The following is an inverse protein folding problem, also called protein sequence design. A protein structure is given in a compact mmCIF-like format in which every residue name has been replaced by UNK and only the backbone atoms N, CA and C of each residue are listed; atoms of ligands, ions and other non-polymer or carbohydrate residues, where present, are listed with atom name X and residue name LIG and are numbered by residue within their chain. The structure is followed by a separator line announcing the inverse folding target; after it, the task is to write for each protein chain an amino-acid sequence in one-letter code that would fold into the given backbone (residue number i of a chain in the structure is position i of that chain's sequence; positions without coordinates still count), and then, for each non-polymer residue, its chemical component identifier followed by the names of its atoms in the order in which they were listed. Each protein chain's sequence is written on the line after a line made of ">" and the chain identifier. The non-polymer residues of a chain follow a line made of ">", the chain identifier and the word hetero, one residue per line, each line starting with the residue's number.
data_IF_587918044963
#
_entry.id   IF_587918044963
#
_cell.length_a   1.000
_cell.length_b   1.000
_cell.length_c   1.000
_cell.angle_alpha   90.00
_cell.angle_beta   90.00
_cell.angle_gamma   90.00
#
_symmetry.space_group_name_H-M   'P 1'
#
loop_
_entity.id
_entity.type
_entity.pdbx_description
1 polymer ?
#
# COMPACT_ATOMS: atom_id res chain seq x y z
N UNK A 1 21.07 10.89 -21.06
CA UNK A 1 21.01 9.56 -21.52
C UNK A 1 20.60 8.24 -20.78
N UNK A 2 19.85 7.49 -20.80
CA UNK A 2 19.34 6.63 -19.88
C UNK A 2 21.05 5.90 -19.49
N UNK A 3 20.94 5.94 -18.23
CA UNK A 3 22.46 5.36 -17.56
C UNK A 3 22.79 4.26 -18.08
N UNK A 4 23.31 2.62 -18.24
CA UNK A 4 23.89 1.66 -18.21
C UNK A 4 24.66 0.97 -17.38
N UNK A 5 24.33 -0.05 -16.74
CA UNK A 5 24.99 -0.56 -15.34
C UNK A 5 26.21 -1.33 -16.23
N UNK A 6 27.20 -0.66 -15.17
CA UNK A 6 28.58 -1.40 -15.63
C UNK A 6 29.28 -2.05 -14.22
N UNK A 7 28.66 -2.30 -13.32
CA UNK A 7 29.27 -3.17 -11.83
C UNK A 7 28.20 -3.42 -11.16
N UNK A 8 27.76 -4.20 -10.38
CA UNK A 8 26.79 -4.66 -9.61
C UNK A 8 27.10 -3.90 -8.23
N UNK A 9 28.40 -3.27 -7.97
CA UNK A 9 28.22 -2.56 -7.00
C UNK A 9 27.66 -0.93 -6.97
N UNK A 10 27.51 -0.45 -5.70
CA UNK A 10 26.60 1.03 -5.45
C UNK A 10 27.95 1.82 -5.83
N UNK A 11 27.80 3.04 -6.55
CA UNK A 11 28.28 4.70 -6.71
C UNK A 11 28.79 5.09 -5.83
N UNK A 12 29.66 5.98 -6.07
CA UNK A 12 30.18 6.41 -5.17
C UNK A 12 29.57 7.22 -3.47
N UNK A 13 28.21 7.43 -3.69
CA UNK A 13 28.03 8.01 -2.65
C UNK A 13 27.77 7.10 -1.25
N UNK A 14 27.55 6.07 -2.12
CA UNK A 14 27.31 4.34 -0.67
C UNK A 14 28.99 3.85 -0.76
N UNK A 15 29.16 3.74 -1.47
CA UNK A 15 30.89 3.23 -1.74
C UNK A 15 31.86 3.58 -0.50
N UNK A 16 31.62 4.70 -0.29
CA UNK A 16 32.68 5.72 0.40
C UNK A 16 32.34 6.07 1.96
N UNK A 17 30.58 5.90 1.91
CA UNK A 17 30.42 5.79 3.17
C UNK A 17 31.26 5.52 4.31
N UNK A 18 31.41 5.87 5.65
CA UNK A 18 32.17 5.41 6.63
C UNK A 18 31.23 5.58 8.02
N UNK A 19 30.90 4.90 8.89
CA UNK A 19 29.79 4.49 9.87
C UNK A 19 30.84 5.86 11.12
N UNK A 20 29.78 6.43 11.72
CA UNK A 20 30.45 7.26 12.51
C UNK A 20 31.50 6.37 13.45
N UNK A 21 32.44 7.50 14.53
CA UNK A 21 33.98 6.71 15.25
C UNK A 21 32.94 5.79 16.40
N UNK A 22 31.77 6.64 17.02
CA UNK A 22 31.09 5.51 17.89
C UNK A 22 30.60 4.64 17.86
N UNK A 23 30.11 4.28 16.50
CA UNK A 23 29.10 2.92 15.96
C UNK A 23 30.31 2.03 15.27
N UNK A 24 31.76 2.27 14.97
CA UNK A 24 32.79 1.41 14.58
C UNK A 24 33.14 0.39 15.24
N UNK A 25 33.30 0.33 16.97
CA UNK A 25 33.30 -0.63 17.68
C UNK A 25 32.37 -1.43 19.10
N UNK A 26 31.11 -0.95 18.39
CA UNK A 26 29.75 -1.60 19.42
C UNK A 26 29.40 -2.86 18.44
N UNK A 27 29.71 -3.07 17.28
CA UNK A 27 28.73 -4.65 16.85
C UNK A 27 29.70 -5.20 15.83
N UNK A 28 30.32 -6.43 15.65
CA UNK A 28 30.99 -6.75 14.26
C UNK A 28 30.28 -6.90 13.36
N UNK A 29 31.09 -6.04 12.04
CA UNK A 29 30.07 -5.90 10.72
C UNK A 29 31.18 -4.81 10.00
N UNK A 30 30.67 -5.01 8.78
CA UNK A 30 31.16 -3.72 8.30
C UNK A 30 31.34 -2.31 8.87
N UNK A 31 32.42 -1.69 8.70
CA UNK A 31 32.56 -0.35 8.92
C UNK A 31 32.73 0.89 7.88
N UNK A 32 32.60 0.10 6.56
CA UNK A 32 32.54 1.26 5.43
C UNK A 32 31.63 0.73 4.14
N UNK A 33 31.05 1.67 3.32
CA UNK A 33 30.40 0.97 2.67
C UNK A 33 28.62 0.93 2.20
N UNK A 34 28.18 0.11 1.40
CA UNK A 34 26.41 -0.06 1.68
C UNK A 34 26.23 -0.94 2.71
N UNK A 35 27.03 -1.89 2.88
CA UNK A 35 26.50 -2.30 4.12
C UNK A 35 27.06 -1.65 5.58
N UNK A 36 27.65 -0.89 5.99
CA UNK A 36 28.10 -0.13 6.53
C UNK A 36 26.90 0.80 7.10
N UNK A 37 26.46 1.59 5.98
CA UNK A 37 25.26 2.55 6.24
C UNK A 37 23.74 1.65 6.24
N UNK A 38 23.71 0.36 6.21
CA UNK A 38 22.20 -0.34 6.20
C UNK A 38 22.44 -0.87 7.39
N UNK A 39 23.53 -1.25 8.47
CA UNK A 39 23.28 -2.05 9.63
C UNK A 39 23.37 -0.50 10.53
N UNK A 40 24.22 0.63 10.16
CA UNK A 40 23.99 1.94 10.82
C UNK A 40 22.62 2.63 11.13
N UNK A 41 22.01 2.32 9.83
CA UNK A 41 20.39 2.79 9.56
C UNK A 41 19.37 1.73 10.44
N UNK A 42 19.82 0.45 10.63
CA UNK A 42 19.20 -0.55 11.63
C UNK A 42 18.92 -0.43 12.46
N UNK A 43 20.41 -0.31 12.77
CA UNK A 43 20.38 -0.11 14.70
C UNK A 43 20.00 1.34 15.53
N UNK A 44 20.11 2.70 14.48
CA UNK A 44 19.84 4.02 14.85
C UNK A 44 18.28 3.56 15.28
N UNK A 45 17.60 3.40 14.39
CA UNK A 45 16.22 3.21 14.05
C UNK A 45 16.08 1.91 13.60
N UNK A 46 15.72 1.82 15.35
CA UNK A 46 14.91 -0.23 15.72
C UNK A 46 14.14 -0.49 14.92
N UNK A 47 13.25 0.47 14.61
CA UNK A 47 11.73 0.14 14.50
C UNK A 47 11.61 -0.11 12.59
N UNK A 48 13.07 -0.35 12.06
CA UNK A 48 13.30 -0.02 10.67
C UNK A 48 13.64 -1.53 10.08
N UNK A 49 12.91 -2.54 10.15
CA UNK A 49 13.15 -3.88 9.79
C UNK A 49 13.77 -4.53 8.54
N UNK A 50 13.50 -3.00 7.08
CA UNK A 50 13.67 -4.10 6.02
C UNK A 50 14.20 -2.58 5.27
N UNK A 51 15.26 -3.03 4.14
CA UNK A 51 15.60 -1.85 3.16
C UNK A 51 15.71 -2.79 1.69
N UNK A 52 15.09 -1.78 0.89
CA UNK A 52 14.77 -2.15 -0.38
C UNK A 52 15.44 -1.25 -1.23
N UNK A 53 15.65 -1.54 -2.33
CA UNK A 53 16.51 -0.81 -3.31
C UNK A 53 15.77 -1.19 -5.20
N UNK A 54 16.00 0.16 -5.64
CA UNK A 54 15.52 -0.21 -7.15
C UNK A 54 15.99 -0.85 -8.01
N UNK A 55 15.46 -1.54 -9.09
CA UNK A 55 16.70 -1.54 -10.43
C UNK A 55 15.50 -2.11 -11.45
N UNK A 56 15.89 -1.95 -12.71
CA UNK A 56 15.04 -2.02 -14.06
C UNK A 56 14.76 -4.12 -14.15
N UNK A 57 13.95 -4.50 -15.08
CA UNK A 57 14.23 -6.13 -15.13
C UNK A 57 15.35 -6.14 -16.03
N UNK A 58 15.99 -5.32 -17.01
CA UNK A 58 17.24 -5.50 -17.78
C UNK A 58 18.36 -4.71 -16.75
N UNK A 59 18.65 -4.71 -15.07
CA UNK A 59 19.32 -4.25 -14.52
C UNK A 59 19.76 -2.55 -14.14
N UNK A 60 19.43 -1.79 -15.48
CA UNK A 60 19.07 -0.20 -15.12
C UNK A 60 17.83 -0.04 -16.40
N UNK A 61 17.66 1.45 -16.35
CA UNK A 61 16.97 1.73 -17.22
C UNK A 61 17.52 1.95 -18.74
N UNK A 62 18.82 1.84 -19.02
CA UNK A 62 19.20 1.39 -20.65
C UNK A 62 20.02 0.16 -20.55
N UNK A 63 19.78 -0.53 -19.39
CA UNK A 63 20.14 -2.04 -19.83
C UNK A 63 21.25 -2.36 -18.95
N UNK A 64 22.15 -3.10 -19.47
CA UNK A 64 23.74 -3.80 -18.94
C UNK A 64 24.50 -2.68 -20.25
N UNK A 65 25.85 -2.40 -20.29
CA UNK A 65 26.83 -1.95 -20.68
C UNK A 65 27.94 -2.97 -21.56
N UNK A 66 27.20 -3.13 -22.58
CA UNK A 66 28.35 -4.08 -23.56
C UNK A 66 29.94 -3.95 -23.21
N UNK A 67 30.50 -5.14 -23.47
CA UNK A 67 31.67 -5.03 -23.17
C UNK A 67 32.73 -4.32 -21.92
N UNK A 68 32.21 -4.66 -21.04
CA UNK A 68 32.27 -4.10 -19.68
C UNK A 68 33.29 -5.74 -19.09
N UNK A 69 34.12 -5.28 -18.34
CA UNK A 69 34.64 -6.62 -17.86
C UNK A 69 33.88 -7.14 -16.34
N UNK A 70 33.47 -8.52 -16.25
CA UNK A 70 32.87 -8.87 -14.90
C UNK A 70 31.63 -8.08 -14.95
N UNK A 71 30.94 -8.16 -16.33
CA UNK A 71 29.44 -8.00 -16.07
C UNK A 71 29.34 -9.28 -17.32
N UNK A 72 27.74 -9.75 -17.43
CA UNK A 72 27.49 -10.41 -18.19
C UNK A 72 27.47 -9.95 -19.44
N UNK A 73 27.51 -10.88 -21.16
CA UNK A 73 27.62 -10.23 -21.99
C UNK A 73 26.13 -9.65 -22.56
N UNK A 74 26.10 -8.27 -23.06
CA UNK A 74 24.91 -7.48 -24.00
C UNK A 74 25.22 -6.92 -24.92
N UNK A 75 24.06 -6.93 -25.52
CA UNK A 75 23.79 -6.28 -26.95
C UNK A 75 22.73 -5.06 -26.86
N UNK A 76 22.92 -3.68 -27.28
CA UNK A 76 22.18 -3.04 -27.61
C UNK A 76 21.31 -3.25 -28.51
N UNK A 77 19.66 -3.02 -27.88
CA UNK A 77 18.59 -3.43 -28.72
C UNK A 77 17.93 -2.30 -28.66
N UNK A 78 17.15 -1.89 -29.94
CA UNK A 78 16.15 -0.58 -30.00
C UNK A 78 15.13 -1.41 -29.91
N UNK A 79 13.69 -0.76 -28.96
CA UNK A 79 12.77 -1.55 -29.05
C UNK A 79 11.54 -0.85 -29.99
N UNK A 80 10.68 -1.53 -30.58
CA UNK A 80 10.30 -1.40 -31.25
C UNK A 80 8.96 -0.78 -30.90
N UNK A 81 7.84 0.46 -30.80
CA UNK A 81 6.60 0.72 -30.21
C UNK A 81 5.49 -0.19 -30.86
N UNK A 82 4.13 -0.36 -30.32
CA UNK A 82 3.27 -1.07 -31.07
C UNK A 82 2.45 0.03 -31.31
N UNK A 83 1.38 0.03 -32.74
CA UNK A 83 0.69 1.12 -33.19
C UNK A 83 -0.18 1.38 -32.37
N UNK A 84 -0.75 0.64 -31.20
CA UNK A 84 -1.11 1.14 -29.84
C UNK A 84 -0.76 1.92 -28.72
N UNK A 85 0.63 1.41 -28.56
CA UNK A 85 1.88 2.32 -27.99
C UNK A 85 1.69 3.52 -28.24
N UNK A 86 2.31 3.76 -30.03
CA UNK A 86 2.28 4.93 -30.48
C UNK A 86 1.09 5.78 -30.31
N UNK A 87 0.21 5.74 -29.77
CA UNK A 87 -1.32 6.80 -29.32
C UNK A 87 -0.98 6.78 -28.01
N UNK A 88 -0.25 6.28 -26.81
CA UNK A 88 -0.07 6.62 -25.57
C UNK A 88 0.19 8.21 -25.52
N UNK A 89 0.33 8.54 -24.29
CA UNK A 89 1.21 9.43 -23.61
C UNK A 89 2.64 9.66 -24.33
N UNK A 90 3.28 10.53 -24.34
CA UNK A 90 4.75 10.43 -24.46
C UNK A 90 4.97 10.72 -23.14
N UNK A 91 5.80 10.18 -22.77
CA UNK A 91 6.69 9.55 -21.46
C UNK A 91 8.40 9.38 -21.92
N UNK A 92 8.79 10.43 -20.77
CA UNK A 92 10.37 10.83 -21.03
C UNK A 92 11.24 9.58 -20.65
N UNK A 93 10.41 8.52 -19.73
CA UNK A 93 11.78 7.28 -19.71
C UNK A 93 10.68 6.34 -21.12
N UNK A 94 10.28 6.14 -21.51
CA UNK A 94 10.20 5.57 -22.93
C UNK A 94 10.67 5.73 -23.98
N UNK A 95 10.37 6.99 -23.98
CA UNK A 95 11.20 7.78 -25.15
C UNK A 95 12.77 8.11 -24.64
N UNK A 96 13.13 8.15 -23.73
CA UNK A 96 14.76 8.02 -23.60
C UNK A 96 14.99 6.22 -23.98
N UNK A 97 14.23 5.71 -23.84
CA UNK A 97 14.61 3.67 -24.32
C UNK A 97 14.66 3.84 -25.62
N UNK A 98 13.52 4.43 -26.34
CA UNK A 98 13.26 4.58 -27.58
C UNK A 98 14.20 4.70 -28.42
N UNK A 99 14.77 5.96 -27.82
CA UNK A 99 15.68 6.83 -28.66
C UNK A 99 17.31 6.16 -28.43
N UNK A 100 17.67 5.63 -27.19
CA UNK A 100 19.08 4.80 -27.08
C UNK A 100 19.36 3.40 -26.67
N UNK A 101 18.11 3.01 -26.95
CA UNK A 101 18.53 0.94 -26.86
C UNK A 101 18.82 0.88 -25.55
N UNK A 102 17.78 -0.61 -25.17
CA UNK A 102 18.33 -0.97 -24.42
C UNK A 102 19.11 -2.26 -24.38
N UNK A 103 20.42 -2.21 -23.48
CA UNK A 103 21.93 -3.08 -22.90
C UNK A 103 20.78 -4.48 -22.78
N UNK A 104 20.32 -5.64 -23.46
CA UNK A 104 19.98 -6.26 -23.19
C UNK A 104 20.94 -7.97 -23.02
N UNK A 105 20.71 -8.71 -21.99
CA UNK A 105 21.40 -9.64 -21.47
C UNK A 105 20.59 -10.75 -22.31
N UNK A 106 21.04 -11.91 -22.78
CA UNK A 106 21.10 -12.79 -24.09
C UNK A 106 19.84 -13.79 -22.65
N UNK A 107 18.76 -14.15 -22.99
CA UNK A 107 18.07 -14.89 -22.56
C UNK A 107 18.90 -16.59 -21.96
N UNK A 108 19.73 -17.02 -22.13
CA UNK A 108 20.02 -18.38 -21.81
C UNK A 108 21.50 -17.34 -20.55
N UNK A 109 21.80 -16.11 -20.13
CA UNK A 109 23.06 -15.80 -19.81
C UNK A 109 22.49 -15.34 -18.02
N UNK A 110 20.80 -14.31 -18.52
CA UNK A 110 20.33 -13.40 -17.82
C UNK A 110 20.34 -14.05 -16.50
N UNK A 111 20.21 -15.84 -15.82
CA UNK A 111 20.69 -15.93 -14.39
C UNK A 111 21.97 -14.98 -14.03
N UNK A 112 23.03 -15.16 -14.50
CA UNK A 112 24.31 -14.77 -14.15
C UNK A 112 24.17 -13.17 -13.73
N UNK A 113 23.36 -12.20 -14.24
CA UNK A 113 22.97 -10.56 -14.30
C UNK A 113 22.01 -10.67 -12.77
N UNK A 114 21.32 -11.09 -12.92
CA UNK A 114 19.97 -11.62 -11.46
C UNK A 114 21.67 -12.23 -10.62
N UNK A 115 21.85 -13.11 -10.49
CA UNK A 115 22.64 -13.23 -9.32
C UNK A 115 23.55 -12.74 -8.98
N UNK A 116 24.33 -11.91 -9.85
CA UNK A 116 25.59 -10.78 -9.93
C UNK A 116 24.83 -9.67 -8.99
N UNK A 117 23.96 -9.12 -9.61
CA UNK A 117 22.59 -8.07 -8.53
C UNK A 117 22.68 -8.67 -7.22
N UNK A 118 21.66 -9.34 -7.18
CA UNK A 118 20.97 -10.08 -6.04
C UNK A 118 21.83 -10.60 -4.91
N UNK A 119 23.10 -11.53 -5.23
CA UNK A 119 23.63 -11.97 -4.32
C UNK A 119 24.57 -10.57 -3.88
N UNK A 120 24.81 -9.17 -4.49
CA UNK A 120 25.63 -8.33 -4.06
C UNK A 120 24.75 -7.49 -3.19
N UNK A 121 23.43 -7.36 -3.10
CA UNK A 121 22.47 -6.87 -2.43
C UNK A 121 22.10 -7.55 -0.86
N UNK A 122 21.88 -8.70 -1.05
CA UNK A 122 22.20 -9.68 -0.09
C UNK A 122 23.41 -9.15 0.93
N UNK A 123 24.14 -9.63 0.24
CA UNK A 123 25.90 -9.61 1.39
C UNK A 123 25.88 -7.81 1.92
N UNK A 124 25.21 -6.59 1.21
CA UNK A 124 25.52 -5.91 2.15
C UNK A 124 23.60 -5.59 2.92
N UNK A 125 23.20 -6.27 3.52
CA UNK A 125 21.69 -6.01 4.21
C UNK A 125 20.59 -6.09 3.56
N UNK A 126 20.61 -5.51 2.19
CA UNK A 126 19.52 -5.50 1.43
C UNK A 126 18.13 -6.47 1.25
N UNK A 127 17.14 -6.42 1.77
CA UNK A 127 16.32 -7.45 2.23
C UNK A 127 15.42 -7.80 0.83
N UNK A 128 15.35 -7.19 -0.05
CA UNK A 128 14.65 -6.99 -1.34
C UNK A 128 14.50 -6.11 -2.34
N UNK A 129 14.18 -6.19 -3.48
CA UNK A 129 14.19 -5.05 -4.57
C UNK A 129 12.78 -4.73 -5.05
N UNK A 130 12.79 -3.21 -5.95
CA UNK A 130 11.54 -2.54 -6.70
C UNK A 130 11.71 -3.02 -8.28
N UNK A 131 11.27 -3.75 -8.82
CA UNK A 131 11.49 -3.47 -10.27
C UNK A 131 10.49 -3.64 -11.71
N UNK A 132 11.39 -3.32 -12.68
CA UNK A 132 10.82 -2.65 -13.60
C UNK A 132 11.02 -3.25 -15.32
N UNK A 133 9.72 -3.78 -15.99
CA UNK A 133 9.27 -4.19 -17.10
C UNK A 133 9.40 -3.53 -18.95
N UNK A 134 10.58 -4.21 -19.13
CA UNK A 134 10.41 -3.37 -20.66
C UNK A 134 10.57 -4.16 -22.42
N UNK A 135 10.98 -4.87 -22.83
CA UNK A 135 10.96 -5.62 -24.36
C UNK A 135 10.36 -6.48 -25.15
N UNK A 136 10.62 -6.85 -26.11
CA UNK A 136 9.28 -7.50 -26.95
C UNK A 136 9.82 -8.25 -28.12
N UNK A 137 10.66 -8.61 -29.26
CA UNK A 137 10.53 -8.78 -30.50
C UNK A 137 11.53 -9.44 -30.69
N UNK A 138 13.13 -9.43 -30.08
CA UNK A 138 14.06 -10.87 -30.38
C UNK A 138 14.02 -12.22 -29.94
N UNK A 139 14.65 -13.56 -29.98
CA UNK A 139 14.77 -14.17 -29.45
C UNK A 139 13.77 -14.90 -29.22
N UNK A 140 13.03 -15.55 -30.03
CA UNK A 140 11.65 -16.26 -29.94
C UNK A 140 10.56 -15.47 -30.01
N UNK A 141 10.28 -14.35 -29.70
CA UNK A 141 9.98 -13.32 -29.29
C UNK A 141 9.24 -12.80 -27.84
N UNK A 142 8.80 -11.48 -27.99
CA UNK A 142 8.46 -11.30 -25.86
C UNK A 142 7.55 -12.33 -25.07
N UNK A 143 7.43 -13.47 -25.56
CA UNK A 143 6.76 -14.59 -24.57
C UNK A 143 8.11 -15.66 -24.26
N UNK A 144 9.11 -16.18 -24.99
CA UNK A 144 9.85 -16.51 -24.86
C UNK A 144 11.14 -15.94 -23.80
N UNK A 145 11.37 -14.88 -24.02
CA UNK A 145 12.03 -13.87 -23.53
C UNK A 145 11.94 -13.61 -21.97
N UNK A 146 10.61 -13.34 -22.11
CA UNK A 146 10.08 -13.25 -20.39
C UNK A 146 9.80 -14.28 -19.91
N UNK A 147 9.28 -15.54 -20.30
CA UNK A 147 9.83 -16.77 -19.52
C UNK A 147 11.16 -16.71 -19.11
N UNK A 148 12.37 -16.59 -19.61
CA UNK A 148 13.64 -16.88 -19.29
C UNK A 148 13.79 -15.77 -18.64
N UNK A 149 13.68 -14.41 -18.30
CA UNK A 149 13.69 -13.48 -17.41
C UNK A 149 12.91 -13.34 -16.28
N UNK A 150 11.74 -14.41 -16.24
CA UNK A 150 11.15 -14.35 -15.12
C UNK A 150 11.64 -15.57 -14.58
N UNK A 151 11.42 -16.70 -15.15
CA UNK A 151 12.24 -17.55 -14.46
C UNK A 151 13.69 -17.50 -13.72
N UNK A 152 14.47 -16.61 -14.05
CA UNK A 152 15.25 -16.13 -14.02
C UNK A 152 15.31 -15.00 -12.69
N UNK A 153 14.44 -14.35 -12.62
CA UNK A 153 14.42 -13.74 -11.38
C UNK A 153 13.77 -14.10 -10.74
N UNK A 154 12.53 -15.21 -10.58
CA UNK A 154 11.78 -16.03 -9.44
C UNK A 154 13.18 -16.82 -8.72
N UNK A 155 14.10 -17.45 -9.76
CA UNK A 155 14.99 -18.29 -8.83
C UNK A 155 15.87 -17.74 -7.95
N UNK A 156 16.48 -16.56 -8.63
CA UNK A 156 17.13 -15.29 -7.77
C UNK A 156 16.64 -14.92 -6.99
N UNK A 157 15.18 -14.32 -6.64
CA UNK A 157 14.53 -13.84 -5.32
C UNK A 157 14.16 -15.13 -4.11
N UNK A 158 13.79 -16.24 -5.08
CA UNK A 158 13.88 -17.19 -3.79
C UNK A 158 14.92 -17.74 -3.00
N UNK A 159 16.74 -17.54 -3.37
CA UNK A 159 17.50 -17.58 -3.20
C UNK A 159 18.27 -16.36 -2.26
N UNK A 160 17.69 -14.89 -2.52
CA UNK A 160 18.47 -14.13 -1.59
C UNK A 160 17.69 -13.29 -0.91
N UNK A 161 16.09 -13.05 -1.45
CA UNK A 161 15.12 -12.19 -0.73
C UNK A 161 13.87 -13.11 0.06
N UNK A 162 14.36 -14.10 0.58
CA UNK A 162 13.16 -14.87 0.91
C UNK A 162 12.04 -15.80 0.21
N UNK A 163 12.04 -15.39 -1.10
CA UNK A 163 11.21 -15.83 -1.87
C UNK A 163 9.84 -15.01 -2.67
N UNK A 164 9.87 -13.33 -1.66
CA UNK A 164 8.91 -12.52 -2.12
C UNK A 164 9.35 -10.91 -1.57
N UNK A 165 10.43 -10.99 -1.49
CA UNK A 165 10.99 -9.74 -1.29
C UNK A 165 11.42 -8.61 -2.50
N UNK A 166 10.12 -8.51 -3.33
CA UNK A 166 10.20 -7.67 -4.23
C UNK A 166 9.02 -6.86 -4.12
N UNK A 167 8.90 -6.05 -5.17
CA UNK A 167 7.71 -4.95 -5.16
C UNK A 167 8.25 -4.84 -6.87
N UNK A 168 7.02 -5.24 -7.50
CA UNK A 168 6.88 -4.85 -9.12
C UNK A 168 6.17 -3.18 -9.25
N UNK A 169 6.94 -3.06 -10.05
CA UNK A 169 6.49 -1.37 -10.79
C UNK A 169 6.46 -1.42 -12.31
N UNK A 170 5.52 -1.02 -13.10
CA UNK A 170 5.33 -0.52 -14.51
C UNK A 170 5.09 -2.09 -14.95
N UNK A 171 4.42 -2.86 -14.05
CA UNK A 171 4.27 -4.50 -14.21
C UNK A 171 2.88 -4.77 -14.72
N UNK A 172 2.04 -3.71 -15.53
CA UNK A 172 0.92 -3.81 -16.15
C UNK A 172 0.70 -4.58 -17.57
N UNK A 173 1.97 -5.38 -17.87
CA UNK A 173 2.04 -6.39 -19.06
C UNK A 173 1.48 -7.93 -18.58
N UNK A 174 0.94 -8.52 -19.47
CA UNK A 174 0.54 -9.74 -19.22
C UNK A 174 1.12 -10.87 -18.75
N UNK A 175 2.92 -10.85 -19.13
CA UNK A 175 3.88 -11.82 -18.76
C UNK A 175 4.35 -11.71 -17.47
N UNK A 176 3.83 -10.28 -16.63
CA UNK A 176 3.94 -10.27 -15.08
C UNK A 176 3.18 -11.01 -14.60
N UNK A 177 1.63 -10.72 -14.96
CA UNK A 177 0.60 -11.19 -14.07
C UNK A 177 0.80 -12.89 -14.23
N UNK A 178 1.65 -13.25 -15.47
CA UNK A 178 0.98 -15.19 -15.55
C UNK A 178 2.79 -15.99 -15.35
N UNK A 179 3.44 -14.76 -15.05
CA UNK A 179 4.83 -15.62 -14.77
C UNK A 179 5.64 -14.77 -13.93
N UNK A 180 5.33 -13.66 -13.72
CA UNK A 180 6.33 -12.54 -12.49
C UNK A 180 5.15 -13.12 -10.95
N UNK A 181 4.04 -13.00 -11.02
CA UNK A 181 3.35 -13.56 -9.85
C UNK A 181 3.86 -14.96 -9.12
N UNK A 182 4.53 -15.67 -9.92
CA UNK A 182 5.07 -16.68 -9.12
C UNK A 182 5.56 -16.76 -7.97
N UNK A 183 6.26 -15.92 -8.00
CA UNK A 183 7.28 -14.97 -6.77
C UNK A 183 6.93 -13.60 -5.90
N UNK A 184 6.47 -12.82 -7.04
CA UNK A 184 6.15 -11.35 -6.64
C UNK A 184 4.70 -10.95 -6.66
N UNK A 185 4.46 -10.94 -4.94
CA UNK A 185 3.12 -10.51 -4.62
C UNK A 185 2.47 -9.21 -4.00
N UNK A 186 3.30 -8.13 -4.51
CA UNK A 186 3.29 -6.58 -4.25
C UNK A 186 3.67 -6.09 -5.70
N UNK A 187 2.30 -5.54 -6.12
CA UNK A 187 3.14 -4.56 -7.32
C UNK A 187 1.72 -3.47 -7.38
N UNK A 188 2.67 -2.37 -8.33
CA UNK A 188 2.04 -1.14 -8.34
C UNK A 188 0.99 -1.04 -9.24
N UNK A 189 -0.08 -0.74 -8.92
CA UNK A 189 -1.59 -0.68 -9.75
C UNK A 189 -1.61 0.67 -10.88
N UNK A 190 -0.69 1.89 -10.23
CA UNK A 190 -1.10 2.91 -11.34
C UNK A 190 0.02 3.67 -11.76
N UNK A 191 0.04 5.01 -12.57
CA UNK A 191 1.55 5.74 -12.66
C UNK A 191 1.45 6.34 -11.79
N UNK A 192 2.86 6.85 -11.98
CA UNK A 192 3.02 7.45 -10.50
C UNK A 192 2.96 8.25 -10.11
N UNK A 193 2.47 8.68 -8.52
CA UNK A 193 1.85 9.85 -8.15
C UNK A 193 1.97 10.89 -8.54
N UNK A 194 2.27 11.88 -9.31
CA UNK A 194 3.06 13.13 -9.60
C UNK A 194 2.44 14.34 -8.63
N UNK A 195 3.44 15.01 -7.59
CA UNK A 195 2.98 15.68 -6.82
C UNK A 195 2.76 17.22 -7.73
N UNK A 196 3.39 17.51 -8.65
CA UNK A 196 2.94 18.55 -9.51
C UNK A 196 2.66 18.13 -11.05
N UNK A 197 2.07 18.73 -11.52
CA UNK A 197 1.09 18.89 -13.04
C UNK A 197 3.32 18.53 -14.09
N UNK A 198 3.12 18.16 -14.71
CA UNK A 198 4.55 17.63 -15.69
C UNK A 198 4.37 19.13 -16.45
N UNK A 199 3.01 19.05 -16.64
CA UNK A 199 2.82 20.32 -17.43
C UNK A 199 3.06 21.85 -17.23
N UNK A 200 2.73 21.95 -16.10
CA UNK A 200 3.06 23.17 -15.45
C UNK A 200 1.92 23.57 -14.46
N UNK A 201 0.54 23.12 -14.68
CA UNK A 201 -0.88 23.20 -14.13
C UNK A 201 -0.65 23.60 -12.20
N UNK A 202 -0.68 24.73 -12.15
CA UNK A 202 -0.44 25.44 -10.90
C UNK A 202 -1.63 24.28 -9.83
N UNK A 203 -2.84 24.22 -10.13
CA UNK A 203 -3.84 23.18 -9.52
C UNK A 203 -3.43 21.80 -9.41
N UNK A 204 -2.18 21.52 -10.27
CA UNK A 204 -1.51 19.62 -11.25
C UNK A 204 -2.13 19.60 -8.96
N UNK A 205 -0.77 20.02 -8.36
CA UNK A 205 -1.41 19.32 -6.77
C UNK A 205 -2.79 18.65 -6.36
N UNK A 206 -3.52 19.21 -6.36
CA UNK A 206 -4.93 19.25 -5.84
C UNK A 206 -5.61 18.11 -7.19
N UNK A 207 -5.90 18.33 -8.10
CA UNK A 207 -6.83 17.30 -9.08
C UNK A 207 -5.87 15.73 -9.57
N UNK A 208 -4.63 15.81 -9.79
CA UNK A 208 -3.72 14.77 -9.79
C UNK A 208 -4.33 13.45 -9.10
N UNK A 209 -4.06 14.15 -7.45
CA UNK A 209 -4.45 13.08 -6.68
C UNK A 209 -5.48 12.36 -7.20
N UNK A 210 -6.78 12.69 -7.33
CA UNK A 210 -8.05 12.12 -7.51
C UNK A 210 -7.89 11.55 -8.98
N UNK A 211 -7.23 11.72 -10.32
CA UNK A 211 -6.95 11.08 -11.55
C UNK A 211 -6.36 9.93 -10.63
N UNK A 212 -5.05 9.55 -9.62
CA UNK A 212 -4.04 8.95 -9.44
C UNK A 212 -4.92 7.49 -8.51
N UNK A 213 -5.93 8.41 -7.83
CA UNK A 213 -6.89 7.00 -6.75
C UNK A 213 -7.52 6.58 -7.70
N UNK A 214 -8.32 6.93 -8.90
CA UNK A 214 -9.68 6.87 -9.86
C UNK A 214 -8.49 5.39 -10.63
N UNK A 215 -7.43 5.75 -11.15
CA UNK A 215 -6.41 4.83 -12.07
C UNK A 215 -6.35 3.50 -10.94
N UNK A 216 -5.42 4.15 -9.30
CA UNK A 216 -5.22 2.64 -8.87
C UNK A 216 -6.62 2.02 -8.80
N UNK A 217 -7.58 2.29 -8.18
CA UNK A 217 -8.98 1.64 -7.51
C UNK A 217 -9.52 0.94 -9.46
N UNK A 218 -9.35 1.69 -10.06
CA UNK A 218 -10.20 0.66 -11.05
C UNK A 218 -9.11 -0.27 -11.60
N UNK A 219 -7.64 -0.39 -11.23
CA UNK A 219 -6.96 -1.24 -11.91
C UNK A 219 -6.91 -2.07 -10.59
N UNK A 220 -6.98 -2.08 -9.57
CA UNK A 220 -7.15 -3.02 -8.47
C UNK A 220 -8.19 -3.81 -8.34
N UNK A 221 -9.43 -3.21 -9.18
CA UNK A 221 -10.51 -4.59 -9.28
C UNK A 221 -10.14 -5.31 -10.01
N UNK A 222 -9.21 -5.77 -11.23
CA UNK A 222 -8.31 -6.63 -11.45
C UNK A 222 -7.65 -7.20 -11.10
N UNK A 223 -6.56 -6.19 -10.66
CA UNK A 223 -5.01 -6.72 -10.20
C UNK A 223 -4.84 -7.25 -8.72
N UNK A 224 -5.99 -6.85 -8.31
CA UNK A 224 -5.89 -7.40 -7.14
C UNK A 224 -6.43 -8.73 -6.75
N UNK A 225 -6.99 -9.50 -7.66
CA UNK A 225 -7.09 -10.89 -8.05
C UNK A 225 -5.87 -11.91 -8.25
N UNK A 226 -4.58 -11.05 -8.17
CA UNK A 226 -3.24 -12.13 -8.62
C UNK A 226 -2.47 -11.15 -7.39
N UNK A 227 -2.55 -9.86 -6.86
CA UNK A 227 -1.14 -9.38 -6.45
C UNK A 227 -2.04 -8.34 -5.20
N UNK A 228 -1.17 -7.86 -4.11
CA UNK A 228 -1.67 -6.36 -3.45
C UNK A 228 -1.47 -5.92 -4.07
N UNK A 229 -2.47 -4.87 -4.13
CA UNK A 229 -2.02 -3.26 -5.21
C UNK A 229 -1.18 -2.53 -4.43
N UNK A 230 -0.29 -1.68 -4.62
CA UNK A 230 0.77 -0.38 -4.76
C UNK A 230 0.15 0.24 -4.96
N UNK A 231 -0.35 1.23 -4.25
CA UNK A 231 -0.81 2.54 -4.92
C UNK A 231 -0.01 3.38 -5.34
N UNK A 232 1.33 3.56 -4.84
CA UNK A 232 2.30 4.16 -5.25
C UNK A 232 2.50 4.97 -3.83
N UNK A 233 3.87 5.57 -3.27
CA UNK A 233 4.15 6.86 -2.51
C UNK A 233 3.43 7.95 -2.58
N UNK A 234 3.07 8.52 -1.04
CA UNK A 234 2.53 9.56 -0.95
C UNK A 234 3.30 10.45 -0.03
N UNK A 235 3.54 11.42 0.22
CA UNK A 235 4.32 12.48 0.57
C UNK A 235 3.55 13.02 1.78
N UNK A 236 3.52 13.11 3.38
CA UNK A 236 3.26 13.13 4.16
C UNK A 236 3.23 14.63 4.43
N UNK A 237 3.75 15.79 3.39
CA UNK A 237 3.89 17.33 4.10
C UNK A 237 3.40 17.83 2.09
N UNK A 238 2.29 16.94 1.69
CA UNK A 238 1.05 17.37 0.43
C UNK A 238 0.48 18.08 0.59
N UNK A 239 -0.22 19.18 0.44
CA UNK A 239 -1.19 19.81 0.61
C UNK A 239 -2.73 18.60 0.84
N UNK A 240 -3.07 17.96 -0.19
CA UNK A 240 -3.49 16.83 -0.11
C UNK A 240 -3.02 15.26 0.83
N UNK A 241 -2.24 15.60 1.68
CA UNK A 241 -1.43 14.34 2.10
C UNK A 241 -2.70 13.28 3.47
N UNK A 242 -3.79 14.29 4.00
CA UNK A 242 -4.60 13.19 4.34
C UNK A 242 -5.45 12.54 3.45
N UNK A 243 -6.43 13.32 2.02
CA UNK A 243 -7.00 12.64 1.52
C UNK A 243 -6.06 11.26 1.01
N UNK A 244 -4.78 11.24 0.61
CA UNK A 244 -3.88 10.19 0.10
C UNK A 244 -3.99 9.08 1.11
N UNK A 245 -3.22 9.26 2.27
CA UNK A 245 -2.98 8.42 3.75
C UNK A 245 -4.62 7.68 3.84
N UNK A 246 -5.61 8.41 3.13
CA UNK A 246 -6.99 7.74 3.75
C UNK A 246 -7.21 6.78 2.40
N UNK A 247 -7.02 7.33 1.09
CA UNK A 247 -7.31 6.53 0.16
C UNK A 247 -6.20 4.87 0.69
N UNK A 248 -5.06 5.09 0.92
CA UNK A 248 -4.12 3.90 0.84
C UNK A 248 -4.61 2.87 2.51
N UNK A 249 -5.61 3.71 2.90
CA UNK A 249 -6.02 2.99 4.36
C UNK A 249 -7.28 2.10 3.93
N UNK A 250 -7.78 2.76 3.23
CA UNK A 250 -8.79 1.53 2.61
C UNK A 250 -8.15 0.72 1.14
N UNK A 251 -7.13 0.80 0.64
CA UNK A 251 -7.19 0.12 -0.46
C UNK A 251 -6.89 -1.15 -0.92
N UNK A 252 -7.03 -2.06 0.38
CA UNK A 252 -6.78 -3.75 0.48
C UNK A 252 -6.28 -4.21 1.34
N UNK A 253 -6.24 -3.58 2.60
CA UNK A 253 -5.55 -4.13 3.86
C UNK A 253 -7.28 -4.93 4.22
N UNK A 254 -6.78 -6.36 5.12
CA UNK A 254 -7.28 -7.21 5.85
C UNK A 254 -8.12 -6.20 6.92
N UNK A 255 -9.61 -6.21 6.92
CA UNK A 255 -10.51 -5.67 8.26
C UNK A 255 -11.62 -7.09 8.33
N UNK A 256 -11.37 -7.53 9.97
CA UNK A 256 -11.72 -8.60 10.61
C UNK A 256 -12.95 -8.76 11.27
N UNK A 257 -13.60 -7.14 11.62
CA UNK A 257 -14.36 -6.93 12.75
C UNK A 257 -15.33 -6.04 12.29
N UNK A 258 -14.62 -4.83 11.53
CA UNK A 258 -15.69 -4.31 11.27
C UNK A 258 -15.70 -3.83 9.17
N UNK A 259 -16.74 -3.29 9.08
CA UNK A 259 -16.54 -3.03 7.17
C UNK A 259 -16.05 -1.65 7.53
N UNK A 260 -15.19 -1.07 6.23
CA UNK A 260 -14.54 0.35 6.17
C UNK A 260 -15.61 0.89 4.46
N UNK A 261 -16.30 2.17 4.89
CA UNK A 261 -16.30 2.49 3.42
C UNK A 261 -15.34 4.02 3.24
N UNK A 262 -14.89 3.71 1.97
CA UNK A 262 -14.70 5.51 1.70
C UNK A 262 -15.13 5.99 0.67
N UNK A 263 -15.03 7.03 1.20
CA UNK A 263 -16.47 8.16 0.35
C UNK A 263 -15.21 9.23 -0.81
N UNK A 264 -14.93 9.72 -1.38
CA UNK A 264 -13.78 10.47 -2.29
C UNK A 264 -14.15 11.28 -3.01
N UNK A 265 -14.37 12.40 -3.01
CA UNK A 265 -14.70 13.69 -4.40
C UNK A 265 -13.09 13.48 -5.56
N UNK A 266 -12.91 12.96 -6.15
CA UNK A 266 -12.14 13.15 -6.98
C UNK A 266 -12.20 13.97 -8.18
N UNK A 267 -13.50 14.53 -8.94
CA UNK A 267 -13.28 14.82 -9.62
C UNK A 267 -12.11 15.95 -10.18
N UNK A 268 -12.37 16.85 -11.40
CA UNK A 268 -11.49 17.85 -12.05
C UNK A 268 -10.25 17.38 -12.37
N UNK A 269 -9.83 15.90 -12.49
CA UNK A 269 -8.45 15.99 -13.78
C UNK A 269 -9.23 14.71 -14.63
N UNK A 270 -8.62 14.44 -15.50
CA UNK A 270 -9.16 13.14 -16.55
C UNK A 270 -8.49 13.06 -17.69
N UNK A 271 -8.23 12.10 -18.15
CA UNK A 271 -7.75 11.63 -19.43
C UNK A 271 -8.05 12.92 -21.16
N UNK A 272 -7.06 13.39 -21.31
CA UNK A 272 -7.10 14.21 -23.04
C UNK A 272 -7.12 13.20 -23.93
N UNK A 273 -7.86 12.65 -24.89
CA UNK A 273 -7.66 11.64 -25.77
C UNK A 273 -6.90 13.12 -27.09
N UNK A 274 -7.23 14.08 -27.34
CA UNK A 274 -6.83 14.93 -27.95
C UNK A 274 -5.26 15.66 -28.05
N UNK A 275 -4.87 15.44 -26.96
CA UNK A 275 -3.41 16.12 -26.14
C UNK A 275 -2.57 14.84 -25.70
N UNK A 276 -3.50 13.61 -25.48
CA UNK A 276 -2.79 12.38 -25.50
C UNK A 276 -1.80 12.46 -23.55
N UNK A 277 -2.55 13.17 -22.99
CA UNK A 277 -2.63 13.28 -21.75
C UNK A 277 -3.49 13.56 -20.80
N UNK A 278 -3.11 13.48 -19.08
CA UNK A 278 -4.20 14.02 -17.98
C UNK A 278 -4.06 15.60 -17.92
N UNK A 279 -5.28 16.12 -18.04
CA UNK A 279 -5.80 17.85 -17.85
C UNK A 279 -6.43 18.06 -16.43
N UNK A 280 -6.69 19.11 -15.93
CA UNK A 280 -7.58 19.14 -15.28
C UNK A 280 -9.11 19.99 -16.35
N UNK A 281 -9.87 19.61 -15.84
CA UNK A 281 -11.46 19.73 -16.25
C UNK A 281 -12.13 20.70 -14.53
N UNK A 282 -11.63 22.00 -13.87
CA UNK A 282 -11.89 22.35 -12.78
C UNK A 282 -13.70 22.64 -13.44
N UNK A 283 -14.18 22.87 -14.41
CA UNK A 283 -15.33 22.87 -14.69
C UNK A 283 -16.17 22.00 -14.19
N UNK A 284 -15.83 21.30 -14.08
CA UNK A 284 -16.61 19.69 -13.59
C UNK A 284 -16.75 19.48 -12.19
N UNK A 285 -15.57 20.69 -11.21
CA UNK A 285 -15.38 20.31 -9.44
C UNK A 285 -16.42 20.79 -8.75
N UNK A 286 -17.04 19.62 -8.84
CA UNK A 286 -18.23 20.17 -7.34
C UNK A 286 -18.96 19.64 -6.77
N UNK A 287 -19.46 20.14 -5.24
CA UNK A 287 -19.89 19.27 -3.88
C UNK A 287 -20.26 18.44 -5.16
N UNK A 288 -20.58 17.29 -4.69
CA UNK A 288 -21.40 15.72 -4.80
C UNK A 288 -22.07 15.06 -3.81
N UNK A 289 -23.24 15.00 -3.76
CA UNK A 289 -23.73 13.90 -2.94
C UNK A 289 -24.09 12.52 -3.62
N UNK A 290 -24.05 11.79 -2.46
CA UNK A 290 -24.24 9.89 -2.69
C UNK A 290 -25.03 9.32 -1.19
N UNK A 291 -25.15 8.47 -1.56
CA UNK A 291 -25.93 7.62 -0.16
C UNK A 291 -24.84 6.70 -0.10
N UNK A 292 -24.68 5.93 1.67
CA UNK A 292 -24.20 4.74 1.62
C UNK A 292 -24.62 4.16 2.73
N UNK A 293 -24.41 2.99 2.93
CA UNK A 293 -25.56 1.72 3.49
C UNK A 293 -24.23 0.68 3.58
N UNK A 294 -25.00 -0.10 4.84
CA UNK A 294 -24.20 -1.05 5.19
C UNK A 294 -23.51 -2.72 4.54
N UNK A 295 -25.13 -1.87 3.07
CA UNK A 295 -25.04 -3.11 1.50
C UNK A 295 -23.69 -2.89 1.41
N UNK A 296 -23.22 -2.22 0.66
CA UNK A 296 -22.28 -1.22 0.40
C UNK A 296 -20.75 -2.03 0.70
N UNK A 297 -21.02 -2.90 1.87
CA UNK A 297 -19.49 -3.39 1.89
C UNK A 297 -20.18 -5.06 1.51
N UNK A 298 -18.62 -5.89 1.37
CA UNK A 298 -18.67 -7.13 1.13
C UNK A 298 -18.84 -8.02 2.18
N UNK A 299 -20.00 -8.03 3.27
CA UNK A 299 -19.56 -8.98 4.40
C UNK A 299 -19.21 -10.44 4.15
N UNK A 300 -19.72 -10.97 3.32
CA UNK A 300 -19.43 -12.25 2.82
C UNK A 300 -17.75 -12.55 1.66
N UNK A 301 -16.95 -11.35 1.95
CA UNK A 301 -15.72 -11.93 0.94
C UNK A 301 -14.90 -11.93 1.60
N UNK A 302 -13.43 -12.21 1.28
CA UNK A 302 -12.55 -12.34 2.50
C UNK A 302 -12.25 -14.27 2.93
N UNK A 303 -10.61 -13.59 3.79
CA UNK A 303 -10.65 -14.75 4.78
C UNK A 303 -11.75 -15.09 6.33
N UNK A 304 -12.36 -14.28 7.04
CA UNK A 304 -13.11 -14.04 7.22
C UNK A 304 -14.56 -13.56 7.65
N UNK A 305 -15.30 -14.00 6.75
CA UNK A 305 -16.81 -13.41 6.20
C UNK A 305 -17.87 -12.97 7.37
N UNK A 306 -18.09 -11.76 7.50
CA UNK A 306 -19.39 -11.78 8.75
C UNK A 306 -20.58 -11.92 8.36
N UNK A 307 -21.06 -12.86 8.86
CA UNK A 307 -22.59 -13.35 8.47
C UNK A 307 -23.78 -12.30 9.07
N UNK A 308 -24.13 -11.55 7.78
CA UNK A 308 -25.36 -10.44 8.27
C UNK A 308 -26.88 -10.85 8.29
N UNK A 309 -27.15 -10.41 9.00
CA UNK A 309 -28.96 -11.11 9.24
C UNK A 309 -29.72 -9.42 8.37
N UNK A 310 -30.98 -10.21 7.78
CA UNK A 310 -31.91 -8.89 7.21
C UNK A 310 -32.35 -8.07 8.04
N UNK A 311 -32.61 -8.64 9.22
CA UNK A 311 -32.63 -7.20 9.93
C UNK A 311 -31.64 -6.94 11.62
N UNK A 312 -29.99 -6.58 10.72
CA UNK A 312 -29.23 -6.52 11.47
C UNK A 312 -28.88 -4.54 11.90
N UNK A 313 -28.90 -4.37 12.70
CA UNK A 313 -28.27 -3.14 13.44
C UNK A 313 -27.36 -2.80 13.34
N UNK A 314 -26.35 -1.31 12.98
CA UNK A 314 -25.16 -1.37 12.40
C UNK A 314 -24.84 0.32 13.02
N UNK A 315 -23.46 0.03 13.60
CA UNK A 315 -23.01 1.53 14.37
C UNK A 315 -21.84 1.82 12.90
N UNK A 316 -22.26 2.79 12.58
CA UNK A 316 -21.22 3.67 11.36
C UNK A 316 -20.79 4.87 12.28
N UNK A 317 -19.34 4.99 12.22
CA UNK A 317 -18.37 5.94 12.43
C UNK A 317 -17.67 6.77 11.49
N UNK A 318 -18.46 8.11 11.40
CA UNK A 318 -17.79 8.91 10.40
C UNK A 318 -16.53 9.43 10.91
N UNK A 319 -15.30 9.60 10.34
CA UNK A 319 -13.94 10.00 10.36
C UNK A 319 -13.66 11.30 10.89
N UNK A 320 -14.51 11.91 9.51
CA UNK A 320 -13.72 13.58 9.46
C UNK A 320 -15.04 14.20 10.22
N UNK A 321 -16.50 13.71 10.53
CA UNK A 321 -17.34 14.46 11.32
C UNK A 321 -17.05 14.26 12.53
N UNK A 322 -16.77 13.47 13.00
CA UNK A 322 -16.16 12.51 14.24
C UNK A 322 -17.43 12.20 15.01
N UNK A 323 -18.50 11.31 13.84
CA UNK A 323 -19.60 11.25 14.62
C UNK A 323 -20.69 9.79 14.24
N UNK A 324 -21.00 9.33 15.17
CA UNK A 324 -21.73 7.64 15.41
C UNK A 324 -23.18 8.04 15.08
N UNK A 325 -23.55 7.29 14.16
CA UNK A 325 -25.13 7.04 13.75
C UNK A 325 -25.44 5.47 13.24
N UNK A 326 -26.77 5.11 13.66
CA UNK A 326 -27.39 3.77 14.04
C UNK A 326 -28.35 3.34 12.72
N UNK A 327 -27.81 2.61 12.11
CA UNK A 327 -29.02 2.23 11.05
C UNK A 327 -29.43 0.81 11.45
N UNK A 328 -30.63 0.19 11.59
CA UNK A 328 -31.53 -0.76 11.99
C UNK A 328 -31.52 -1.73 11.07
N UNK A 329 -31.56 -1.35 9.56
CA UNK A 329 -31.71 -2.36 8.55
C UNK A 329 -30.21 -2.38 7.74
N UNK A 330 -29.75 -3.31 6.96
CA UNK A 330 -28.54 -3.21 6.46
C UNK A 330 -28.48 -2.68 4.95
N UNK A 331 -29.48 -2.31 4.47
CA UNK A 331 -30.40 -1.35 3.35
C UNK A 331 -30.68 -0.05 3.63
N UNK A 332 -30.57 -0.08 5.22
CA UNK A 332 -31.06 1.63 5.36
C UNK A 332 -30.02 2.84 4.61
N UNK A 333 -29.91 3.86 4.24
CA UNK A 333 -29.54 4.34 3.75
C UNK A 333 -28.82 6.28 4.62
N UNK A 334 -27.78 6.63 4.32
CA UNK A 334 -27.19 7.64 4.90
C UNK A 334 -27.01 8.76 3.93
N UNK A 335 -27.07 10.27 3.66
CA UNK A 335 -26.77 10.63 2.58
C UNK A 335 -25.41 11.32 2.98
N UNK A 336 -24.63 11.54 2.15
CA UNK A 336 -23.24 11.85 2.77
C UNK A 336 -22.50 12.75 1.15
N UNK A 337 -22.32 14.07 1.72
CA UNK A 337 -21.57 15.00 0.54
C UNK A 337 -20.78 15.74 0.97
N UNK A 338 -19.67 15.65 -0.19
CA UNK A 338 -18.29 16.01 -0.19
C UNK A 338 -18.24 17.07 -1.46
N UNK A 339 -16.91 18.12 -1.00
CA UNK A 339 -16.39 19.37 -1.57
C UNK A 339 -15.88 18.25 -2.30
N UNK A 340 -15.17 18.80 -3.47
CA UNK A 340 -14.13 18.70 -4.23
C UNK A 340 -12.63 18.36 -3.41
N UNK A 341 -11.57 17.44 -3.96
CA UNK A 341 -10.58 16.94 -3.39
C UNK A 341 -10.65 16.65 -1.68
N UNK A 342 -12.13 16.61 -1.62
CA UNK A 342 -12.35 15.73 0.45
C UNK A 342 -12.85 14.28 0.17
N UNK A 343 -12.90 13.77 1.39
CA UNK A 343 -12.79 12.50 1.82
C UNK A 343 -13.67 12.09 3.13
N UNK A 344 -14.41 11.61 3.14
CA UNK A 344 -15.10 10.65 4.40
C UNK A 344 -14.57 9.16 4.68
N UNK A 345 -14.04 8.86 5.82
CA UNK A 345 -13.95 7.11 6.11
C UNK A 345 -15.32 7.08 7.30
N UNK A 346 -15.70 6.04 6.58
CA UNK A 346 -17.05 5.43 7.52
C UNK A 346 -16.62 4.05 7.96
N UNK A 347 -16.67 3.62 9.21
CA UNK A 347 -16.36 2.45 9.88
C UNK A 347 -18.04 2.01 10.19
N UNK A 348 -18.16 0.74 10.01
CA UNK A 348 -19.51 -0.08 9.96
C UNK A 348 -19.13 -1.25 10.75
N UNK A 349 -19.96 -1.22 11.91
CA UNK A 349 -19.84 -2.06 12.69
C UNK A 349 -20.98 -2.76 13.28
N UNK A 350 -21.05 -4.11 12.77
CA UNK A 350 -22.69 -5.15 13.07
C UNK A 350 -22.48 -4.95 14.92
N UNK A 351 -23.75 -4.55 15.18
CA UNK A 351 -24.19 -4.10 16.52
C UNK A 351 -24.87 -5.89 17.44
N UNK A 352 -23.73 -6.33 18.13
CA UNK A 352 -23.96 -8.01 18.53
C UNK A 352 -24.37 -7.73 20.33
N UNK A 353 -25.96 -8.18 20.23
CA UNK A 353 -26.70 -7.86 21.59
C UNK A 353 -26.09 -8.89 22.17
N UNK A 354 -26.02 -8.30 23.59
CA UNK A 354 -25.66 -8.98 24.89
C UNK A 354 -26.67 -10.13 25.25
N UNK A 355 -26.36 -11.53 25.46
CA UNK A 355 -27.86 -12.33 25.75
C UNK A 355 -28.14 -12.10 27.36
N UNK A 356 -27.45 -11.51 28.47
CA UNK A 356 -28.32 -11.37 29.45
C UNK A 356 -29.13 -9.91 30.06
N UNK A 357 -28.86 -9.03 28.91
CA UNK A 357 -28.76 -7.69 29.69
C UNK A 357 -29.83 -6.80 28.59
N UNK A 358 -30.14 -7.31 27.59
CA UNK A 358 -30.36 -6.59 26.16
C UNK A 358 -29.44 -5.24 25.69
N UNK A 359 -28.32 -5.58 26.30
CA UNK A 359 -27.22 -4.56 25.98
C UNK A 359 -26.82 -4.97 24.60
N UNK A 360 -26.91 -3.68 23.88
CA UNK A 360 -26.37 -4.07 22.48
C UNK A 360 -24.83 -3.23 22.33
N UNK A 361 -23.77 -3.66 21.47
CA UNK A 361 -22.28 -3.47 21.30
C UNK A 361 -21.74 -3.53 20.26
N UNK A 362 -21.05 -2.67 20.11
CA UNK A 362 -20.28 -2.93 18.68
C UNK A 362 -19.13 -1.79 18.60
N UNK A 363 -17.94 -2.76 18.33
CA UNK A 363 -16.78 -2.40 18.07
C UNK A 363 -16.80 -0.58 17.09
N UNK A 364 -16.16 -0.21 17.15
CA UNK A 364 -15.57 0.98 16.28
C UNK A 364 -13.85 0.40 15.90
N UNK A 365 -12.96 1.07 17.45
CA UNK A 365 -11.28 0.44 16.72
C UNK A 365 -10.81 1.71 17.51
N UNK A 366 -9.91 2.47 17.19
CA UNK A 366 -8.83 3.30 17.06
C UNK A 366 -8.81 4.42 16.42
N UNK A 367 -9.64 5.43 17.00
CA UNK A 367 -10.38 6.85 15.71
C UNK A 367 -9.47 7.82 15.62
N UNK A 368 -8.24 7.46 16.15
CA UNK A 368 -6.79 8.68 15.73
C UNK A 368 -5.60 7.86 14.51
N UNK A 369 -6.61 6.40 13.99
CA UNK A 369 -6.20 6.25 12.93
C UNK A 369 -7.47 6.19 11.99
N UNK A 370 -6.49 6.20 10.44
CA UNK A 370 -7.48 6.43 8.77
C UNK A 370 -8.77 5.41 9.09
N UNK A 371 -7.99 3.86 9.06
CA UNK A 371 -9.03 2.70 9.02
C UNK A 371 -9.00 2.38 11.03
N UNK A 372 -9.90 2.83 11.38
CA UNK A 372 -10.32 2.72 12.89
C UNK A 372 -10.35 1.35 13.73
N UNK A 373 -11.39 0.55 12.43
CA UNK A 373 -11.98 -1.31 12.43
C UNK A 373 -10.30 -1.71 12.22
N UNK A 374 -9.68 -1.69 11.40
CA UNK A 374 -8.52 -2.28 11.14
C UNK A 374 -7.75 -2.61 12.53
N UNK A 375 -7.70 -1.35 13.44
CA UNK A 375 -6.99 -1.98 14.68
C UNK A 375 -7.19 -2.82 15.67
N UNK A 376 -8.56 -3.44 15.15
CA UNK A 376 -9.13 -4.54 16.01
C UNK A 376 -9.33 -5.98 15.92
N UNK A 377 -8.17 -6.58 16.46
CA UNK A 377 -8.03 -7.97 16.39
C UNK A 377 -8.77 -8.98 16.94
N UNK A 378 -9.26 -8.61 18.17
CA UNK A 378 -10.76 -9.74 18.64
C UNK A 378 -11.79 -9.20 19.15
N UNK A 379 -12.60 -9.93 18.97
CA UNK A 379 -13.85 -9.22 19.98
C UNK A 379 -14.40 -10.56 20.24
N UNK A 380 -14.74 -10.48 21.81
CA UNK A 380 -14.95 -11.91 22.60
C UNK A 380 -16.12 -11.21 23.40
N UNK A 381 -17.12 -11.69 23.72
CA UNK A 381 -18.22 -11.68 24.53
C UNK A 381 -18.28 -13.18 25.59
N UNK A 382 -18.02 -12.42 27.02
CA UNK A 382 -18.30 -14.02 28.01
C UNK A 382 -19.81 -14.82 27.52
N UNK A 383 -19.75 -15.92 27.89
CA UNK A 383 -21.06 -16.72 27.68
C UNK A 383 -22.29 -15.94 29.40
N UNK A 384 -22.19 -15.19 29.95
CA UNK A 384 -22.64 -14.20 30.84
C UNK A 384 -23.44 -13.12 30.47
N UNK A 385 -23.09 -12.49 29.11
CA UNK A 385 -23.11 -11.51 28.14
C UNK A 385 -22.97 -10.51 29.13
N UNK A 386 -21.91 -10.21 30.43
CA UNK A 386 -21.88 -9.64 31.50
C UNK A 386 -20.24 -8.48 31.18
N UNK A 387 -19.53 -9.13 29.93
CA UNK A 387 -18.23 -9.04 29.77
C UNK A 387 -17.82 -8.65 28.23
N UNK A 388 -17.53 -7.72 28.05
CA UNK A 388 -16.72 -7.75 26.41
C UNK A 388 -15.38 -7.71 26.25
N UNK A 389 -14.86 -7.84 25.78
CA UNK A 389 -13.35 -8.05 25.60
C UNK A 389 -13.14 -7.70 24.08
N UNK A 390 -12.53 -6.42 23.76
CA UNK A 390 -11.96 -6.27 22.78
C UNK A 390 -10.59 -6.25 22.34
N UNK A 391 -9.65 -6.55 21.94
CA UNK A 391 -8.67 -6.80 21.62
C UNK A 391 -7.71 -5.75 20.61
N UNK A 392 -6.93 -4.96 20.58
CA UNK A 392 -6.52 -3.91 19.74
C UNK A 392 -5.12 -3.70 19.67
N UNK A 393 -4.68 -3.69 18.87
CA UNK A 393 -3.62 -3.12 17.92
C UNK A 393 -3.14 -1.88 17.81
N UNK A 394 -2.35 -1.40 18.86
CA UNK A 394 -1.96 0.58 18.47
C UNK A 394 -2.27 1.06 19.38
N UNK A 395 -2.08 2.16 20.03
CA UNK A 395 -2.06 3.51 20.52
C UNK A 395 -3.53 4.48 20.55
N UNK A 396 -3.86 5.04 21.48
CA UNK A 396 -4.67 5.85 21.27
C UNK A 396 -6.05 6.33 21.58
N UNK A 397 -7.40 6.48 21.14
CA UNK A 397 -8.03 6.81 21.23
C UNK A 397 -9.32 5.38 21.08
N UNK A 398 -9.56 4.74 21.58
CA UNK A 398 -10.45 3.49 21.38
C UNK A 398 -11.79 4.13 21.88
N UNK A 399 -12.64 4.22 20.61
CA UNK A 399 -14.28 4.20 20.31
C UNK A 399 -15.16 2.82 20.51
N UNK A 400 -16.02 2.68 21.32
CA UNK A 400 -17.10 1.75 21.04
C UNK A 400 -18.36 2.22 21.23
N UNK A 401 -19.44 1.44 20.45
CA UNK A 401 -20.87 2.13 20.69
C UNK A 401 -21.49 0.74 21.92
N UNK A 402 -21.89 1.55 23.10
CA UNK A 402 -23.07 0.62 23.44
C UNK A 402 -24.04 1.20 24.14
N UNK A 403 -25.57 0.68 24.23
CA UNK A 403 -26.70 1.02 24.51
C UNK A 403 -26.97 1.25 25.75
N UNK A 404 -25.62 0.93 27.07
CA UNK A 404 -25.91 1.06 28.24
C UNK A 404 -24.54 1.38 28.66
N UNK A 405 -24.32 2.63 29.33
CA UNK A 405 -22.93 2.77 30.05
C UNK A 405 -22.56 1.37 30.78
N UNK A 406 -21.27 1.13 30.89
CA UNK A 406 -20.19 0.60 31.40
C UNK A 406 -20.03 0.49 32.60
N UNK A 407 -20.00 -0.15 33.67
CA UNK A 407 -20.10 -0.15 34.83
C UNK A 407 -18.89 0.25 35.31
N UNK A 408 -17.71 -0.54 34.49
CA UNK A 408 -15.94 0.04 34.21
C UNK A 408 -15.69 -0.69 33.00
N UNK A 409 -14.74 0.05 32.98
CA UNK A 409 -13.61 -0.32 31.89
C UNK A 409 -12.03 -0.97 32.83
N UNK A 410 -11.37 -2.16 31.50
CA UNK A 410 -9.89 -2.06 32.17
C UNK A 410 -9.07 -2.19 30.76
N UNK A 411 -7.97 -1.94 31.42
CA UNK A 411 -6.88 -2.44 29.79
C UNK A 411 -6.12 -3.10 30.53
N UNK A 412 -5.99 -4.63 29.57
CA UNK A 412 -4.73 -6.05 30.15
C UNK A 412 -5.30 -5.95 31.70
N UNK A 413 -6.52 -6.18 32.08
CA UNK A 413 -6.49 -6.09 33.38
C UNK A 413 -6.73 -5.33 34.46
N UNK A 414 -6.01 -4.06 34.03
CA UNK A 414 -6.10 -2.84 35.19
C UNK A 414 -7.44 -1.67 34.67
N UNK A 415 -8.09 -1.36 35.91
CA UNK A 415 -8.84 -0.62 35.79
C UNK A 415 -8.55 0.94 35.27
N UNK A 416 -9.53 1.50 34.23
CA UNK A 416 -9.13 2.56 33.44
C UNK A 416 -9.95 3.83 33.66
N UNK A 417 -9.80 4.99 33.67
CA UNK A 417 -10.80 5.85 33.41
C UNK A 417 -11.94 5.89 32.28
N UNK A 418 -12.84 6.07 31.72
CA UNK A 418 -13.09 6.02 30.26
C UNK A 418 -14.74 7.13 30.24
N UNK A 419 -15.03 7.60 29.00
CA UNK A 419 -16.11 8.71 28.69
C UNK A 419 -17.31 7.94 28.45
N UNK A 420 -18.40 8.44 28.35
CA UNK A 420 -19.44 7.73 27.93
C UNK A 420 -20.41 9.09 27.09
N UNK A 421 -20.25 9.29 26.24
CA UNK A 421 -20.64 10.01 25.53
C UNK A 421 -22.50 10.52 24.82
N UNK A 422 -23.25 10.79 24.68
CA UNK A 422 -24.51 11.32 24.09
C UNK A 422 -24.61 10.08 22.72
N UNK A 423 -25.62 9.20 22.62
CA UNK A 423 -26.08 8.60 21.62
C UNK A 423 -24.89 7.15 21.58
N UNK A 424 -24.12 6.73 22.76
CA UNK A 424 -24.09 5.40 23.45
C UNK A 424 -22.41 5.32 23.13
N UNK A 425 -21.45 6.37 22.89
CA UNK A 425 -20.62 6.33 22.31
C UNK A 425 -19.46 5.86 23.67
N UNK A 426 -19.08 4.91 24.05
CA UNK A 426 -18.09 4.74 25.18
C UNK A 426 -16.33 4.85 24.35
N UNK A 427 -15.70 6.01 24.96
CA UNK A 427 -14.41 6.47 24.85
C UNK A 427 -13.12 5.83 26.14
N UNK A 428 -12.10 5.65 25.12
CA UNK A 428 -11.07 4.59 26.19
C UNK A 428 -9.61 5.67 25.83
N UNK A 429 -8.85 5.69 26.35
CA UNK A 429 -7.31 5.72 25.84
C UNK A 429 -6.93 4.61 26.32
N UNK A 430 -5.98 4.18 24.94
CA UNK A 430 -5.21 2.58 24.98
C UNK A 430 -3.84 3.30 24.99
N UNK A 431 -2.71 3.33 25.76
CA UNK A 431 -1.54 3.32 26.26
C UNK A 431 -1.00 2.61 25.18
N UNK A 432 0.76 3.58 24.98
CA UNK A 432 0.98 3.01 23.80
C UNK A 432 2.03 1.81 24.66
N UNK A 433 2.03 0.58 23.97
CA UNK A 433 2.96 -0.52 24.73
C UNK A 433 4.12 -1.14 23.55
N UNK A 434 4.99 -0.69 23.81
CA UNK A 434 6.92 -0.79 23.53
C UNK A 434 6.87 -2.08 22.36
N UNK A 435 5.92 -3.15 22.66
CA UNK A 435 6.00 -3.99 22.15
C UNK A 435 4.89 -4.40 20.80
N UNK A 436 4.92 -5.40 20.45
CA UNK A 436 4.27 -5.80 19.10
C UNK A 436 2.35 -6.44 19.47
N UNK A 437 2.30 -6.87 20.87
CA UNK A 437 1.62 -6.74 21.57
C UNK A 437 -0.08 -6.31 21.52
N UNK A 438 -0.69 -7.19 21.08
CA UNK A 438 -2.22 -7.00 21.42
C UNK A 438 -2.68 -6.33 22.77
N UNK A 439 -3.21 -5.17 22.83
CA UNK A 439 -3.62 -4.54 24.24
C UNK A 439 -5.75 -5.09 24.68
N UNK A 440 -5.75 -5.74 25.48
CA UNK A 440 -7.43 -6.23 25.33
C UNK A 440 -8.32 -5.07 26.42
N UNK A 441 -8.85 -4.39 25.61
CA UNK A 441 -9.31 -3.90 26.06
C UNK A 441 -11.05 -4.50 26.88
N UNK A 442 -11.45 -3.89 28.06
CA UNK A 442 -12.55 -4.73 28.93
C UNK A 442 -13.65 -4.13 29.00
N UNK A 443 -14.71 -4.47 28.76
CA UNK A 443 -16.53 -3.67 29.26
C UNK A 443 -16.95 -4.27 30.05
N UNK A 444 -17.34 -4.13 31.72
CA UNK A 444 -18.01 -5.00 32.36
C UNK A 444 -19.73 -4.00 32.13
N UNK A 445 -20.61 -4.35 32.11
CA UNK A 445 -22.00 -3.68 32.03
C UNK A 445 -23.01 -4.69 33.59
#
# INVERSE_FOLDING_TARGET
>A
MPCRLIKFEENYKFRDYESPGSKRSAAGGPSKGMGAFVKDLKEEFKSVDYVYVWHALCGYWGGLRPDVSGMPESRVVGPKLSPGLEKTMEDLAVDKIVNNGVGLVPPESVGQMYEGLHSHLESVGIDGVKLLEMLCEDYGGRVELAKAYYKALTASVKKHFKGNGVIASMEHCNDFMFLGTEAISLGRVGDDFWCTDPSGDPNGTFWLQGCHMVHCAYNSMWMGNFIHPDWDMFQSTHPCAEFHAASRAVSGGPIYYTGVLGAFNCQGGGWSPEIRRNKCFSEHSHAVTSTVSPADIEWGQGANPIPIGPAQTFALYFFKQNKLILLSNPTDQIQISLDPFNFELITVSPVTQLAKNSVQFAPIGLVNMLNTGGAVQSFVVNEEGSLVQVGVKGTGEMRVYASVKPRRCRINGEEVGFGYEDGGMVVVQVPWVESSSVSVVEYLF
#
